data_IF_658342309477
#
_entry.id   IF_658342309477
#
_cell.length_a   1.000
_cell.length_b   1.000
_cell.length_c   1.000
_cell.angle_alpha   90.00
_cell.angle_beta   90.00
_cell.angle_gamma   90.00
#
_symmetry.space_group_name_H-M   'P 1'
#
loop_
_entity.id
_entity.type
_entity.pdbx_description
1 polymer ?
#
# COMPACT_ATOMS: atom_id res chain seq x y z
N UNK A 1 20.60 -22.23 41.79
CA UNK A 1 19.26 -22.29 40.58
C UNK A 1 19.56 -23.74 39.86
N UNK A 2 19.02 -24.88 39.77
CA UNK A 2 19.49 -25.79 39.25
C UNK A 2 19.51 -25.88 37.75
N UNK A 3 20.46 -26.25 37.25
CA UNK A 3 20.93 -26.03 35.92
C UNK A 3 20.13 -26.56 34.69
N UNK A 4 18.99 -27.18 34.77
CA UNK A 4 17.99 -27.84 34.26
C UNK A 4 16.97 -26.29 33.63
N UNK A 5 16.75 -25.73 34.60
CA UNK A 5 15.83 -24.94 34.92
C UNK A 5 16.75 -23.65 34.10
N UNK A 6 17.74 -23.35 33.71
CA UNK A 6 18.37 -22.41 33.01
C UNK A 6 18.75 -22.57 31.18
N UNK A 7 18.55 -23.93 31.45
CA UNK A 7 18.21 -24.74 29.83
C UNK A 7 17.20 -25.02 29.48
N UNK A 8 16.52 -25.08 29.76
CA UNK A 8 14.70 -25.02 30.27
C UNK A 8 14.42 -23.47 29.58
N UNK A 9 14.72 -22.51 30.41
CA UNK A 9 14.24 -21.41 30.50
C UNK A 9 15.01 -20.86 28.95
N UNK A 10 16.54 -21.12 28.37
CA UNK A 10 16.45 -20.79 27.23
C UNK A 10 16.23 -21.16 25.92
N UNK A 11 15.70 -22.24 26.20
CA UNK A 11 14.97 -23.01 25.09
C UNK A 11 13.20 -22.14 24.66
N UNK A 12 12.89 -22.03 25.94
CA UNK A 12 11.64 -21.07 26.05
C UNK A 12 12.05 -19.68 25.37
N UNK A 13 12.85 -19.19 25.46
CA UNK A 13 13.38 -17.66 25.33
C UNK A 13 13.47 -17.95 23.79
N UNK A 14 14.22 -18.80 23.07
CA UNK A 14 14.22 -18.78 21.37
C UNK A 14 12.88 -19.13 20.71
N UNK A 15 11.96 -19.59 21.34
CA UNK A 15 10.40 -19.69 20.81
C UNK A 15 9.74 -18.46 20.69
N UNK A 16 9.56 -18.33 22.14
CA UNK A 16 9.17 -16.89 22.43
C UNK A 16 9.72 -15.81 21.50
N UNK A 17 10.91 -15.96 21.53
CA UNK A 17 11.33 -14.59 20.34
C UNK A 17 10.76 -14.65 18.87
N UNK A 18 11.00 -16.03 18.36
CA UNK A 18 10.59 -16.44 17.18
C UNK A 18 8.63 -16.30 16.80
N UNK A 19 8.08 -16.24 17.83
CA UNK A 19 6.48 -16.06 18.22
C UNK A 19 6.21 -14.40 18.23
N UNK A 20 7.15 -14.09 18.70
CA UNK A 20 6.99 -12.62 18.94
C UNK A 20 7.33 -11.63 17.54
N UNK A 21 8.25 -11.69 17.00
CA UNK A 21 8.97 -11.42 15.85
C UNK A 21 7.70 -11.84 14.74
N UNK A 22 7.04 -12.86 14.61
CA UNK A 22 5.64 -12.80 13.56
C UNK A 22 4.59 -12.59 14.28
N UNK A 23 4.46 -12.52 15.79
CA UNK A 23 2.81 -11.62 16.58
C UNK A 23 2.94 -10.22 16.03
N UNK A 24 4.64 -9.64 16.16
CA UNK A 24 4.82 -8.17 16.30
C UNK A 24 4.35 -7.66 14.77
N UNK A 25 4.55 -8.44 13.50
CA UNK A 25 4.45 -8.42 12.35
C UNK A 25 2.47 -8.30 12.21
N UNK A 26 2.44 -9.14 12.77
CA UNK A 26 0.54 -9.71 12.09
C UNK A 26 -0.01 -8.45 13.56
N UNK A 27 0.20 -8.01 14.53
CA UNK A 27 -0.30 -7.05 15.41
C UNK A 27 -0.13 -6.01 14.81
N UNK A 28 0.84 -5.98 14.36
CA UNK A 28 0.80 -4.18 14.03
C UNK A 28 0.33 -3.92 12.36
N UNK A 29 0.31 -4.97 11.68
CA UNK A 29 -0.37 -4.84 10.57
C UNK A 29 -2.12 -5.04 10.90
N UNK A 30 -2.21 -5.52 11.69
CA UNK A 30 -3.58 -5.45 11.79
C UNK A 30 -4.71 -4.27 12.34
N UNK A 31 -3.53 -3.92 13.30
CA UNK A 31 -3.60 -2.25 14.33
C UNK A 31 -3.48 -1.50 12.61
N UNK A 32 -2.78 -1.28 11.63
CA UNK A 32 -2.54 -0.64 10.62
C UNK A 32 -4.18 -0.59 9.75
N UNK A 33 -4.65 -1.99 9.88
CA UNK A 33 -5.98 -1.94 8.94
C UNK A 33 -6.83 -1.67 9.63
N UNK A 34 -7.01 -2.01 10.73
CA UNK A 34 -8.17 -1.23 11.92
C UNK A 34 -8.40 0.19 11.58
N UNK A 35 -7.08 1.04 11.59
CA UNK A 35 -6.90 2.09 12.20
C UNK A 35 -7.14 3.05 10.20
N UNK A 36 -6.74 2.29 9.14
CA UNK A 36 -6.40 3.00 8.12
C UNK A 36 -7.64 2.94 7.42
N UNK A 37 -8.16 1.48 7.41
CA UNK A 37 -8.62 0.73 6.64
C UNK A 37 -10.49 1.82 6.83
N UNK A 38 -10.83 2.00 8.09
CA UNK A 38 -12.22 2.58 8.38
C UNK A 38 -11.91 4.06 7.78
N UNK A 39 -10.68 4.87 8.30
CA UNK A 39 -10.12 5.97 7.47
C UNK A 39 -10.01 6.07 5.85
N UNK A 40 -9.49 4.98 5.38
CA UNK A 40 -9.72 5.04 3.64
C UNK A 40 -11.48 4.84 3.17
N UNK A 41 -12.30 3.96 4.09
CA UNK A 41 -13.27 3.89 3.59
C UNK A 41 -14.17 5.07 4.37
N UNK A 42 -13.88 6.01 4.85
CA UNK A 42 -14.24 7.17 5.29
C UNK A 42 -13.95 8.20 3.95
N UNK A 43 -12.51 8.65 3.54
CA UNK A 43 -12.63 9.16 2.86
C UNK A 43 -13.10 8.81 1.26
N UNK A 44 -13.29 7.51 0.63
CA UNK A 44 -13.67 6.90 -0.49
C UNK A 44 -15.31 7.79 -0.25
N UNK A 45 -15.86 7.26 0.97
CA UNK A 45 -17.46 7.81 0.94
C UNK A 45 -17.53 9.42 0.82
N UNK A 46 -17.03 10.20 1.68
CA UNK A 46 -17.09 11.51 1.83
C UNK A 46 -16.20 12.49 1.15
N UNK A 47 -15.38 11.77 0.11
CA UNK A 47 -14.78 12.76 -1.20
C UNK A 47 -14.68 12.51 -2.23
N UNK A 48 -15.28 11.43 -2.58
CA UNK A 48 -15.03 10.66 -3.69
C UNK A 48 -14.03 10.84 -4.74
N UNK A 49 -12.44 10.76 -4.41
CA UNK A 49 -11.38 11.59 -4.49
C UNK A 49 -10.83 11.06 -6.47
N UNK A 50 -11.16 9.72 -6.74
CA UNK A 50 -11.35 9.33 -7.78
C UNK A 50 -12.71 9.80 -8.82
N UNK A 51 -12.92 10.60 -8.32
CA UNK A 51 -14.34 10.97 -9.16
C UNK A 51 -15.61 9.76 -10.08
N UNK A 52 -14.74 8.04 -9.51
CA UNK A 52 -15.29 7.03 -9.96
C UNK A 52 -16.88 6.99 -9.90
N UNK A 53 -17.95 7.50 -9.82
CA UNK A 53 -18.86 7.66 -9.71
C UNK A 53 -19.73 8.79 -10.56
N UNK A 54 -19.12 9.38 -10.82
CA UNK A 54 -19.42 11.06 -11.76
C UNK A 54 -18.54 10.75 -13.21
N UNK A 55 -18.95 9.94 -13.83
CA UNK A 55 -18.88 10.21 -15.29
C UNK A 55 -18.52 11.47 -16.08
N UNK A 56 -19.25 12.38 -15.60
CA UNK A 56 -19.27 13.57 -16.02
C UNK A 56 -18.75 14.90 -15.88
N UNK A 57 -17.55 14.40 -14.51
CA UNK A 57 -16.96 15.54 -14.17
C UNK A 57 -15.54 15.91 -15.07
N UNK A 58 -15.53 17.38 -15.19
CA UNK A 58 -14.49 17.67 -16.70
C UNK A 58 -13.16 17.28 -16.23
N UNK A 59 -12.81 16.23 -17.04
CA UNK A 59 -11.08 15.76 -17.02
C UNK A 59 -10.91 16.44 -17.78
N UNK A 60 -9.38 17.31 -16.86
CA UNK A 60 -7.95 18.53 -17.75
C UNK A 60 -7.70 17.40 -18.75
N UNK A 61 -7.94 16.72 -19.38
CA UNK A 61 -7.59 16.42 -20.52
C UNK A 61 -8.00 16.49 -21.52
N UNK A 62 -7.00 17.63 -22.26
CA UNK A 62 -7.02 17.92 -23.54
C UNK A 62 -6.92 17.21 -24.43
N UNK A 63 -8.36 17.18 -25.48
CA UNK A 63 -7.76 15.95 -26.55
C UNK A 63 -6.91 16.62 -27.67
N UNK A 64 -5.56 15.79 -27.19
CA UNK A 64 -4.64 16.31 -28.76
C UNK A 64 -5.27 15.86 -29.84
N UNK A 65 -5.25 16.59 -30.77
CA UNK A 65 -5.87 15.89 -32.28
C UNK A 65 -4.53 15.24 -32.91
N UNK A 66 -4.76 13.81 -33.02
CA UNK A 66 -3.86 12.88 -33.75
C UNK A 66 -2.74 13.66 -34.59
N UNK A 67 -1.86 14.04 -34.43
CA UNK A 67 -0.71 14.70 -35.55
C UNK A 67 -1.03 13.47 -36.83
N UNK A 68 -0.77 13.99 -38.07
CA UNK A 68 -0.26 13.11 -38.86
C UNK A 68 0.43 12.86 -38.78
N UNK A 69 1.53 12.44 -38.40
CA UNK A 69 2.85 12.11 -38.76
C UNK A 69 4.01 11.51 -40.41
N UNK A 70 3.59 12.79 -40.58
CA UNK A 70 4.45 13.16 -42.00
C UNK A 70 5.78 12.39 -42.32
N UNK A 71 6.54 11.75 -43.08
CA UNK A 71 7.82 11.93 -43.00
C UNK A 71 8.52 12.35 -43.26
N UNK A 72 7.95 13.84 -43.47
CA UNK A 72 8.82 15.30 -43.47
C UNK A 72 9.17 15.86 -42.11
N UNK A 73 8.00 15.45 -41.22
CA UNK A 73 8.57 15.92 -40.11
C UNK A 73 8.73 15.16 -39.03
N UNK A 74 9.68 14.06 -39.15
CA UNK A 74 10.81 12.91 -38.60
C UNK A 74 12.23 13.69 -39.21
N UNK A 75 12.06 14.33 -40.55
CA UNK A 75 13.25 14.46 -41.08
C UNK A 75 13.71 16.29 -40.53
N UNK A 76 12.66 16.78 -40.00
CA UNK A 76 13.01 17.87 -38.55
C UNK A 76 13.71 17.91 -37.40
N UNK A 77 13.51 16.52 -36.80
CA UNK A 77 14.07 16.12 -35.19
C UNK A 77 15.51 15.67 -35.66
N UNK A 78 16.05 15.48 -36.30
CA UNK A 78 17.65 15.18 -36.26
C UNK A 78 18.44 16.72 -36.39
#
# INVERSE_FOLDING_TARGET
MPRQLRAAWQAWKRIAQRIAHFQSQVLFGLLYFVVVAPFAIGLKLFSDPLRIKHKSAPSWWREHPRQTLTLEDAHRQS
#
